data_IF_292929023167
#
_entry.id   IF_292929023167
#
_cell.length_a   1.000
_cell.length_b   1.000
_cell.length_c   1.000
_cell.angle_alpha   90.00
_cell.angle_beta   90.00
_cell.angle_gamma   90.00
#
_symmetry.space_group_name_H-M   'P 1'
#
loop_
_entity.id
_entity.type
_entity.pdbx_description
1 polymer ?
#
# COMPACT_ATOMS: atom_id res chain seq x y z
N UNK A 1 2.14 -4.97 15.94
CA UNK A 1 1.14 -5.00 14.51
C UNK A 1 1.04 -7.23 14.66
N UNK A 2 1.84 -7.83 15.24
CA UNK A 2 1.79 -9.17 14.98
C UNK A 2 0.98 -10.35 15.55
N UNK A 3 0.62 -9.10 17.27
CA UNK A 3 0.08 -10.07 18.02
C UNK A 3 -1.63 -10.17 17.70
N UNK A 4 -1.91 -11.36 16.71
CA UNK A 4 -3.42 -10.81 16.73
C UNK A 4 -4.64 -11.97 17.59
N UNK A 5 -5.72 -11.74 17.84
CA UNK A 5 -6.20 -12.63 18.96
C UNK A 5 -7.47 -12.45 18.17
N UNK A 6 -8.53 -13.23 18.82
CA UNK A 6 -9.70 -13.39 18.61
C UNK A 6 -10.39 -12.95 16.87
N UNK A 7 -9.54 -13.03 16.25
CA UNK A 7 -9.72 -13.44 15.02
C UNK A 7 -10.88 -14.23 13.93
N UNK A 8 -12.46 -13.82 13.91
CA UNK A 8 -13.44 -14.27 13.44
C UNK A 8 -14.12 -13.49 12.33
N UNK A 9 -14.28 -14.35 11.72
CA UNK A 9 -14.95 -13.83 9.92
C UNK A 9 -16.45 -13.96 10.39
N UNK A 10 -17.06 -12.64 10.19
CA UNK A 10 -18.49 -12.22 10.39
C UNK A 10 -19.02 -12.10 8.79
N UNK A 11 -20.02 -12.26 8.15
CA UNK A 11 -21.10 -11.80 7.06
C UNK A 11 -20.91 -9.59 7.58
N UNK A 12 -20.46 -9.24 6.18
CA UNK A 12 -20.53 -7.79 5.62
C UNK A 12 -22.06 -7.57 6.09
N UNK A 13 -22.53 -6.59 6.46
CA UNK A 13 -23.79 -6.38 7.00
C UNK A 13 -23.96 -4.53 6.78
N UNK A 14 -22.93 -4.18 6.92
CA UNK A 14 -22.93 -2.24 6.47
C UNK A 14 -21.23 -2.08 6.55
N UNK A 15 -20.86 -1.05 5.69
CA UNK A 15 -19.84 -0.36 5.64
C UNK A 15 -19.63 0.91 5.29
N UNK A 16 -18.99 1.55 6.07
CA UNK A 16 -18.48 3.32 5.55
C UNK A 16 -17.72 3.12 4.28
N UNK A 17 -16.80 2.11 3.95
CA UNK A 17 -15.69 2.19 3.37
C UNK A 17 -16.22 1.20 2.09
N UNK A 18 -16.74 0.07 2.30
CA UNK A 18 -16.91 -0.86 1.16
C UNK A 18 -18.59 -1.38 1.01
N UNK A 19 -19.07 -0.32 -0.49
CA UNK A 19 -20.26 0.10 -1.22
C UNK A 19 -20.50 -2.03 -2.35
N UNK A 20 -20.89 -2.77 -1.54
CA UNK A 20 -20.83 -4.00 -3.56
C UNK A 20 -22.01 -3.65 -3.92
N UNK A 21 -22.17 -4.23 -5.01
CA UNK A 21 -22.66 -3.37 -6.05
C UNK A 21 -22.68 -4.44 -7.20
N UNK A 22 -24.39 -4.72 -7.69
CA UNK A 22 -24.57 -5.66 -8.82
C UNK A 22 -25.27 -5.07 -9.74
N UNK A 23 -24.47 -5.02 -11.02
CA UNK A 23 -24.87 -4.13 -12.14
C UNK A 23 -25.54 -5.10 -13.33
N UNK A 24 -26.18 -4.64 -13.91
CA UNK A 24 -27.07 -5.34 -15.56
C UNK A 24 -26.69 -4.55 -16.21
N UNK A 25 -25.94 -5.24 -17.55
CA UNK A 25 -26.08 -4.84 -18.78
C UNK A 25 -26.24 -5.41 -19.92
N UNK A 26 -26.57 -4.89 -20.71
CA UNK A 26 -26.79 -5.78 -22.19
C UNK A 26 -25.44 -5.36 -23.02
N UNK A 27 -24.32 -6.75 -23.21
CA UNK A 27 -23.32 -6.68 -24.21
C UNK A 27 -23.20 -7.50 -25.45
N UNK A 28 -23.48 -6.93 -26.59
CA UNK A 28 -23.41 -7.60 -27.93
C UNK A 28 -24.58 -8.60 -28.23
N UNK A 29 -26.01 -7.68 -27.82
CA UNK A 29 -27.20 -8.81 -27.50
C UNK A 29 -27.17 -9.77 -26.74
N UNK A 30 -26.36 -10.09 -25.23
CA UNK A 30 -26.34 -10.73 -24.49
C UNK A 30 -26.37 -9.86 -22.72
N UNK A 31 -27.37 -10.13 -22.23
CA UNK A 31 -27.58 -9.53 -20.93
C UNK A 31 -26.83 -10.72 -20.38
N UNK A 32 -26.41 -9.45 -19.00
CA UNK A 32 -24.65 -9.96 -18.18
C UNK A 32 -25.38 -9.44 -16.68
N UNK A 33 -24.58 -9.56 -15.71
CA UNK A 33 -24.58 -9.36 -14.38
C UNK A 33 -23.08 -9.35 -13.89
N UNK A 34 -22.64 -8.61 -13.46
CA UNK A 34 -21.32 -8.37 -12.82
C UNK A 34 -21.47 -7.67 -11.11
N UNK A 35 -20.34 -8.15 -9.93
CA UNK A 35 -20.60 -8.22 -8.73
C UNK A 35 -19.32 -7.52 -8.58
N UNK A 36 -19.08 -5.86 -7.88
CA UNK A 36 -17.96 -5.43 -7.72
C UNK A 36 -18.56 -4.64 -6.40
N UNK A 37 -17.26 -3.36 -5.61
CA UNK A 37 -17.16 -3.21 -5.14
C UNK A 37 -16.93 -1.52 -5.44
N UNK A 38 -17.26 -0.33 -4.90
CA UNK A 38 -17.06 1.18 -4.99
C UNK A 38 -16.18 0.98 -4.23
N UNK A 39 -14.67 1.66 -4.15
CA UNK A 39 -13.83 2.58 -3.46
C UNK A 39 -13.31 3.57 -4.28
N UNK A 40 -12.89 4.45 -3.07
CA UNK A 40 -12.03 5.71 -3.80
C UNK A 40 -10.57 5.49 -4.44
N UNK A 41 -9.86 6.13 -5.15
CA UNK A 41 -8.69 6.31 -5.73
C UNK A 41 -7.55 6.50 -4.34
N UNK A 42 -6.74 5.89 -4.92
CA UNK A 42 -5.70 6.24 -3.88
C UNK A 42 -4.02 6.87 -4.63
N UNK A 43 -3.49 7.14 -3.63
CA UNK A 43 -2.16 7.63 -4.36
C UNK A 43 -0.62 6.96 -3.36
N UNK A 44 0.12 6.31 -4.39
CA UNK A 44 1.13 5.75 -3.02
C UNK A 44 2.49 6.26 -3.51
N UNK A 45 3.57 6.32 -2.56
CA UNK A 45 4.71 6.93 -2.49
C UNK A 45 6.32 6.16 -2.15
N UNK A 46 6.55 5.86 -3.48
CA UNK A 46 8.26 5.06 -2.79
C UNK A 46 9.19 6.16 -2.30
N UNK A 47 9.66 6.11 -0.87
CA UNK A 47 10.72 7.28 -0.37
C UNK A 47 11.78 6.68 -1.00
N UNK A 48 12.96 7.82 -0.79
CA UNK A 48 14.31 7.20 -1.29
C UNK A 48 14.90 8.02 0.17
N UNK A 49 15.64 7.78 0.89
CA UNK A 49 16.55 8.36 1.86
C UNK A 49 17.75 8.67 1.36
N UNK A 50 18.64 9.74 0.98
CA UNK A 50 19.59 9.93 0.57
C UNK A 50 20.74 10.16 1.37
N UNK A 51 20.44 10.35 2.30
CA UNK A 51 21.35 10.15 3.08
C UNK A 51 22.05 9.05 4.13
N UNK A 52 20.86 8.05 3.67
CA UNK A 52 21.64 6.82 4.45
C UNK A 52 21.33 5.62 2.94
N UNK A 53 21.19 6.23 2.03
CA UNK A 53 20.86 5.06 0.76
C UNK A 53 19.72 3.97 1.16
N UNK A 54 18.91 4.16 1.72
CA UNK A 54 17.56 3.44 2.34
C UNK A 54 16.24 3.56 1.13
N UNK A 55 15.77 2.53 0.94
CA UNK A 55 13.94 3.06 1.33
C UNK A 55 13.60 3.31 2.49
N UNK A 56 12.34 4.28 2.27
CA UNK A 56 11.48 3.91 3.69
C UNK A 56 10.05 3.56 2.86
N UNK A 57 9.82 2.43 3.61
CA UNK A 57 8.37 1.26 3.17
C UNK A 57 7.57 1.32 4.76
N UNK A 58 6.63 1.01 4.30
CA UNK A 58 6.13 0.63 5.61
C UNK A 58 5.08 -0.72 5.83
N UNK A 59 5.25 -1.37 6.89
CA UNK A 59 4.85 -2.49 7.31
C UNK A 59 3.61 -2.68 8.02
N UNK A 60 2.40 -3.37 7.55
CA UNK A 60 0.92 -2.77 8.24
C UNK A 60 0.50 -4.51 8.30
N UNK A 61 -0.64 -5.00 9.25
CA UNK A 61 -0.96 -5.83 9.01
C UNK A 61 -2.69 -6.10 8.44
N UNK A 62 -2.80 -6.82 7.35
CA UNK A 62 -3.53 -6.78 6.31
C UNK A 62 -4.62 -7.89 6.36
N UNK A 63 -5.74 -7.91 7.17
CA UNK A 63 -6.68 -9.61 7.46
C UNK A 63 -6.92 -9.79 6.31
N UNK A 64 -7.33 -9.24 4.89
CA UNK A 64 -7.70 -10.07 4.02
C UNK A 64 -6.31 -11.24 3.28
N UNK A 65 -5.34 -10.64 3.48
CA UNK A 65 -4.26 -11.55 3.35
C UNK A 65 -3.76 -12.25 3.96
N UNK A 66 -3.59 -12.02 5.68
CA UNK A 66 -4.20 -13.29 6.61
C UNK A 66 -5.15 -14.08 6.71
N UNK A 67 -6.20 -14.00 5.89
CA UNK A 67 -7.41 -14.70 6.27
C UNK A 67 -7.10 -15.31 4.57
N UNK A 68 -6.42 -15.19 3.74
CA UNK A 68 -6.02 -16.07 2.75
C UNK A 68 -5.21 -17.06 3.03
N UNK A 69 -4.15 -16.80 3.33
CA UNK A 69 -2.94 -17.12 4.29
C UNK A 69 -3.27 -18.25 4.86
N UNK A 70 -3.97 -18.45 5.81
CA UNK A 70 -4.76 -19.56 6.67
C UNK A 70 -5.81 -20.33 6.21
N UNK A 71 -5.27 -19.66 5.15
CA UNK A 71 -6.41 -20.87 3.93
C UNK A 71 -8.36 -21.33 4.33
N UNK A 72 -8.11 -20.27 4.96
CA UNK A 72 -9.87 -20.33 5.92
C UNK A 72 -10.94 -19.52 4.72
N UNK A 73 -11.72 -19.84 4.41
CA UNK A 73 -12.44 -19.43 3.44
C UNK A 73 -14.20 -18.92 3.57
N UNK A 74 -14.71 -19.43 5.17
CA UNK A 74 -15.98 -19.39 5.64
C UNK A 74 -16.18 -18.27 6.21
N UNK A 75 -17.52 -17.96 6.10
CA UNK A 75 -18.04 -16.88 7.17
C UNK A 75 -18.96 -17.86 8.46
N UNK A 76 -18.41 -17.45 9.59
CA UNK A 76 -18.07 -18.14 10.73
C UNK A 76 -17.28 -19.19 11.35
N UNK A 77 -15.71 -18.52 10.76
CA UNK A 77 -14.67 -19.30 11.34
C UNK A 77 -13.89 -18.04 12.07
N UNK A 78 -13.76 -19.18 12.77
CA UNK A 78 -12.61 -18.60 14.22
C UNK A 78 -11.24 -19.28 13.67
N UNK A 79 -10.19 -18.43 13.42
CA UNK A 79 -8.96 -18.45 12.91
C UNK A 79 -8.11 -18.79 14.37
N UNK A 80 -7.61 -19.74 14.75
CA UNK A 80 -6.52 -20.22 15.70
C UNK A 80 -5.22 -19.68 15.41
N UNK A 81 -5.08 -18.69 16.22
CA UNK A 81 -4.36 -17.26 16.51
C UNK A 81 -3.20 -18.01 16.95
N UNK A 82 -2.92 -18.94 17.93
CA UNK A 82 -1.81 -19.50 18.09
C UNK A 82 -1.21 -20.59 17.48
N UNK A 83 -1.63 -20.93 16.30
CA UNK A 83 -1.25 -21.99 15.11
C UNK A 83 -0.79 -21.01 14.05
N UNK A 84 -1.66 -20.59 14.23
CA UNK A 84 -1.21 -19.28 12.52
C UNK A 84 -0.99 -17.93 12.87
N UNK A 85 0.40 -17.54 13.16
CA UNK A 85 0.91 -16.53 13.64
C UNK A 85 0.32 -15.23 12.74
N UNK A 86 0.13 -13.68 13.49
CA UNK A 86 -0.03 -12.78 12.67
C UNK A 86 1.17 -11.97 11.58
N UNK A 87 1.83 -12.46 11.69
CA UNK A 87 3.23 -12.38 10.82
C UNK A 87 2.53 -12.61 9.15
N UNK A 88 1.91 -14.06 9.02
CA UNK A 88 1.41 -14.55 7.54
C UNK A 88 0.29 -13.36 7.14
N UNK A 89 -0.25 -12.06 7.89
CA UNK A 89 -0.96 -11.15 7.76
C UNK A 89 -0.21 -9.85 7.01
N UNK A 90 1.10 -10.00 7.57
CA UNK A 90 1.89 -8.95 7.48
C UNK A 90 2.68 -8.42 6.07
N UNK A 91 2.75 -7.16 5.43
CA UNK A 91 2.81 -7.03 4.47
C UNK A 91 3.59 -6.14 4.61
N UNK A 92 4.78 -5.66 3.41
CA UNK A 92 5.89 -4.72 3.30
C UNK A 92 4.78 -3.55 1.99
N UNK A 93 4.68 -2.45 2.03
CA UNK A 93 4.14 -1.48 1.17
C UNK A 93 4.59 -0.36 0.96
N UNK A 94 4.60 0.55 0.22
CA UNK A 94 4.43 1.72 -0.14
C UNK A 94 3.61 2.61 0.80
N UNK A 95 4.39 4.42 1.15
CA UNK A 95 3.29 5.13 1.56
C UNK A 95 2.03 4.68 0.93
N UNK A 96 1.08 5.27 1.45
CA UNK A 96 -0.17 5.11 0.57
C UNK A 96 -1.03 6.04 1.14
N UNK A 97 -2.60 6.47 0.99
CA UNK A 97 -3.72 6.40 1.21
C UNK A 97 -4.72 7.36 -0.06
N UNK A 98 -5.73 7.17 0.81
CA UNK A 98 -6.95 7.53 -0.16
C UNK A 98 -7.32 8.55 -0.68
N UNK A 99 -7.88 8.98 -1.93
CA UNK A 99 -8.18 10.61 -2.43
C UNK A 99 -9.79 10.88 -1.74
N UNK A 100 -9.73 10.94 -0.59
CA UNK A 100 -10.84 10.88 0.33
C UNK A 100 -11.47 12.65 0.57
N UNK A 101 -10.57 13.31 0.65
CA UNK A 101 -10.74 15.07 0.50
C UNK A 101 -11.02 15.78 -0.85
N UNK A 102 -12.04 16.47 -0.66
CA UNK A 102 -12.81 17.13 -2.10
C UNK A 102 -11.76 18.11 -2.31
N UNK A 103 -11.13 18.38 -1.28
CA UNK A 103 -10.58 19.68 -2.24
C UNK A 103 -8.64 19.88 -2.03
N UNK A 104 -8.45 18.62 -2.25
CA UNK A 104 -6.41 18.18 -2.24
C UNK A 104 -6.21 17.78 -3.48
N UNK A 105 -5.14 18.28 -4.12
CA UNK A 105 -4.56 17.26 -5.17
C UNK A 105 -4.01 16.47 -5.00
N UNK A 106 -3.55 15.07 -5.85
CA UNK A 106 -3.21 14.00 -5.46
C UNK A 106 -1.89 14.07 -4.93
N UNK A 107 -0.95 15.14 -4.91
CA UNK A 107 0.51 15.45 -4.76
C UNK A 107 0.38 16.26 -3.04
N UNK A 108 -0.70 16.83 -2.90
CA UNK A 108 -1.01 17.36 -1.08
C UNK A 108 -1.69 16.07 -0.68
N UNK A 109 -2.68 15.37 -1.08
CA UNK A 109 -2.97 13.93 -0.19
C UNK A 109 -1.22 13.01 0.14
N UNK A 110 -0.64 12.78 -1.41
CA UNK A 110 0.44 12.00 -0.97
C UNK A 110 1.78 12.58 -0.20
N UNK A 111 1.73 14.06 0.07
CA UNK A 111 2.25 14.89 0.88
C UNK A 111 2.06 14.71 2.29
N UNK A 112 0.56 14.58 2.31
CA UNK A 112 0.13 14.43 3.95
C UNK A 112 0.23 13.07 4.61
N UNK A 113 0.32 12.09 3.78
CA UNK A 113 0.57 10.52 4.04
C UNK A 113 1.79 10.36 4.24
N UNK A 114 2.76 10.83 3.58
CA UNK A 114 4.68 10.74 4.11
C UNK A 114 4.46 11.07 5.32
N UNK A 115 4.03 12.40 5.18
CA UNK A 115 3.68 13.41 7.27
C UNK A 115 3.50 12.29 7.75
N UNK A 116 2.29 11.57 7.55
CA UNK A 116 1.67 10.98 8.96
C UNK A 116 1.77 9.30 8.80
N UNK A 117 2.50 8.51 8.08
CA UNK A 117 2.76 7.15 7.69
C UNK A 117 4.25 7.12 8.45
N UNK A 118 4.91 7.93 7.36
CA UNK A 118 6.99 7.94 6.91
C UNK A 118 7.14 8.92 8.01
N UNK A 119 6.60 10.21 8.29
CA UNK A 119 7.09 10.98 9.60
C UNK A 119 8.56 12.42 8.82
N UNK A 120 8.10 12.31 7.37
CA UNK A 120 8.60 13.24 6.71
C UNK A 120 8.24 14.24 6.32
N UNK A 121 8.67 15.36 6.02
CA UNK A 121 8.19 16.68 5.63
C UNK A 121 8.53 16.58 3.85
N UNK A 122 7.79 16.86 3.20
CA UNK A 122 8.63 16.85 2.22
C UNK A 122 7.47 17.99 1.38
N UNK A 123 8.16 18.32 -0.01
CA UNK A 123 7.14 19.36 -0.54
C UNK A 123 6.24 18.65 -1.71
N UNK A 124 5.25 19.14 -1.94
CA UNK A 124 4.49 19.03 -3.25
C UNK A 124 5.61 18.52 -4.51
N UNK A 125 6.59 19.57 -4.55
CA UNK A 125 7.24 19.50 -5.41
C UNK A 125 8.34 18.60 -5.60
N UNK A 126 8.44 18.20 -4.62
CA UNK A 126 9.17 16.72 -4.06
C UNK A 126 8.86 15.56 -5.11
N UNK A 127 7.62 15.92 -5.52
CA UNK A 127 7.04 14.08 -5.73
C UNK A 127 7.25 14.45 -7.46
N UNK A 128 7.92 13.39 -7.70
CA UNK A 128 7.78 13.09 -9.41
C UNK A 128 6.85 11.80 -9.51
N UNK A 129 5.91 11.64 -10.13
CA UNK A 129 5.18 10.93 -11.10
C UNK A 129 5.64 9.72 -11.44
N UNK A 130 5.79 8.73 -11.30
CA UNK A 130 5.83 7.54 -11.91
C UNK A 130 4.90 7.24 -12.70
N UNK A 131 3.56 7.01 -12.91
CA UNK A 131 2.82 6.29 -13.26
C UNK A 131 1.30 6.50 -12.52
N UNK A 132 0.33 5.83 -13.22
CA UNK A 132 -1.13 5.83 -13.28
C UNK A 132 -1.83 4.70 -13.40
N UNK A 133 -2.55 3.71 -12.99
CA UNK A 133 -3.19 2.91 -13.27
C UNK A 133 -4.46 2.02 -12.35
N UNK A 134 -4.63 1.04 -12.79
CA UNK A 134 -6.10 1.04 -12.27
C UNK A 134 -5.77 -0.33 -11.13
N UNK A 135 -6.77 -0.37 -10.06
CA UNK A 135 -6.33 -1.43 -9.19
C UNK A 135 -7.50 -2.28 -9.08
N UNK A 136 -7.11 -2.86 -8.85
CA UNK A 136 -8.25 -4.46 -8.75
C UNK A 136 -9.16 -4.65 -9.73
N UNK A 137 -8.55 -4.63 -10.94
CA UNK A 137 -9.50 -4.33 -12.32
C UNK A 137 -10.85 -4.94 -12.28
N UNK A 138 -10.74 -6.38 -12.02
CA UNK A 138 -12.35 -7.26 -11.96
C UNK A 138 -13.43 -7.09 -10.77
N UNK A 139 -12.54 -6.20 -9.92
CA UNK A 139 -13.46 -5.78 -8.45
C UNK A 139 -13.67 -4.74 -8.30
N UNK A 140 -12.98 -3.70 -7.89
CA UNK A 140 -12.98 -2.43 -7.55
C UNK A 140 -12.74 -1.21 -9.11
N UNK A 141 -11.56 -1.71 -10.01
CA UNK A 141 -11.63 -0.62 -11.01
C UNK A 141 -11.09 0.99 -10.48
N UNK A 142 -10.82 0.87 -9.16
CA UNK A 142 -10.74 2.37 -9.00
C UNK A 142 -9.69 2.94 -9.49
N UNK A 143 -8.51 4.33 -9.45
CA UNK A 143 -7.41 4.48 -10.06
C UNK A 143 -6.15 4.89 -8.76
N UNK A 144 -5.12 3.97 -9.12
CA UNK A 144 -3.56 4.53 -8.53
C UNK A 144 -2.96 5.31 -8.82
N UNK A 145 -2.73 6.19 -8.50
CA UNK A 145 -1.19 7.10 -8.84
C UNK A 145 -0.02 6.95 -7.97
N UNK A 146 0.86 6.15 -8.93
CA UNK A 146 2.09 5.86 -8.25
C UNK A 146 3.26 7.18 -7.99
N UNK A 147 3.98 8.18 -7.05
CA UNK A 147 5.01 8.98 -6.92
C UNK A 147 6.45 8.39 -6.54
N UNK A 148 7.50 8.79 -6.54
CA UNK A 148 8.42 9.09 -5.92
C UNK A 148 8.91 10.27 -5.27
N UNK A 149 9.78 10.43 -4.28
CA UNK A 149 10.44 11.49 -3.50
C UNK A 149 11.92 11.40 -2.73
N UNK A 150 12.33 11.81 -2.99
CA UNK A 150 13.69 11.77 -1.97
C UNK A 150 13.73 12.85 -0.55
N UNK A 151 14.07 11.80 0.23
CA UNK A 151 14.06 12.77 1.64
C UNK A 151 15.84 12.51 2.32
N UNK A 152 15.81 13.31 3.31
CA UNK A 152 17.24 13.30 3.71
C UNK A 152 16.77 13.00 5.55
N UNK A 153 17.85 12.79 6.39
CA UNK A 153 17.46 12.57 7.79
C UNK A 153 16.60 13.79 8.42
N UNK A 154 17.62 15.15 7.77
CA UNK A 154 16.99 16.34 8.53
C UNK A 154 15.29 16.53 8.14
N UNK A 155 14.60 16.03 7.24
CA UNK A 155 13.38 15.79 6.88
C UNK A 155 12.62 15.22 7.87
N UNK A 156 13.19 13.89 8.64
CA UNK A 156 12.31 13.50 8.99
C UNK A 156 11.86 14.38 10.56
N UNK A 157 10.64 14.30 11.26
CA UNK A 157 9.87 15.01 12.11
C UNK A 157 8.85 14.46 12.91
N UNK A 158 9.00 13.67 12.33
CA UNK A 158 8.32 12.19 13.51
C UNK A 158 8.70 11.09 13.44
N UNK A 159 8.39 9.97 14.30
CA UNK A 159 8.30 8.87 13.76
C UNK A 159 7.27 7.89 12.79
N UNK A 160 6.61 8.85 12.04
CA UNK A 160 5.28 8.22 11.67
C UNK A 160 4.83 7.09 12.29
N UNK A 161 3.56 6.46 11.77
CA UNK A 161 3.06 5.15 12.62
C UNK A 161 1.68 5.33 12.45
N UNK A 162 0.93 6.05 10.69
CA UNK A 162 -0.14 6.36 10.75
C UNK A 162 -1.16 7.10 12.02
N UNK A 163 -2.15 6.86 12.11
CA UNK A 163 -3.57 7.74 12.95
C UNK A 163 -3.97 6.40 13.63
N UNK A 164 -4.05 6.74 14.77
CA UNK A 164 -4.08 4.92 15.39
C UNK A 164 -6.04 5.69 16.02
N UNK A 165 -6.74 6.65 16.17
CA UNK A 165 -8.00 6.99 15.66
C UNK A 165 -8.50 6.47 14.58
N UNK A 166 -7.87 6.25 13.32
CA UNK A 166 -8.51 5.14 12.38
C UNK A 166 -8.23 3.56 12.49
N UNK A 167 -7.56 3.29 13.45
CA UNK A 167 -7.55 1.72 13.34
C UNK A 167 -6.08 1.34 12.89
N UNK A 168 -5.37 2.31 12.53
CA UNK A 168 -4.16 2.07 11.92
C UNK A 168 -2.67 1.74 12.62
N UNK A 169 -1.82 0.85 12.39
CA UNK A 169 -0.60 -0.03 13.36
C UNK A 169 0.02 -0.22 11.97
N UNK A 170 1.54 0.96 11.85
CA UNK A 170 2.23 0.97 10.80
C UNK A 170 3.37 0.79 11.18
N UNK A 171 4.12 0.15 10.67
CA UNK A 171 5.81 0.30 10.88
C UNK A 171 6.52 0.72 10.03
N UNK A 172 7.40 1.62 10.44
CA UNK A 172 8.01 2.34 9.16
C UNK A 172 9.11 1.71 9.52
N UNK A 173 9.64 0.77 7.89
CA UNK A 173 11.22 0.17 7.77
C UNK A 173 11.86 0.71 6.95
N UNK A 174 13.33 0.71 7.40
CA UNK A 174 14.12 1.18 6.53
C UNK A 174 14.92 -0.37 5.51
N UNK A 175 14.81 0.03 4.30
CA UNK A 175 15.30 -1.11 3.41
C UNK A 175 16.48 -0.43 2.66
N UNK A 176 17.71 -1.71 2.77
CA UNK A 176 18.75 -1.00 1.75
C UNK A 176 18.42 -1.08 0.19
N UNK A 177 19.23 -0.95 -0.56
CA UNK A 177 19.28 -0.91 -2.10
C UNK A 177 19.47 -2.30 -2.30
N UNK A 178 20.19 -3.13 -1.37
CA UNK A 178 20.85 -4.40 -1.69
C UNK A 178 19.19 -5.36 -1.16
N UNK A 179 18.60 -4.84 -0.38
CA UNK A 179 17.57 -6.04 0.51
C UNK A 179 16.48 -5.60 -0.79
N UNK A 180 16.17 -4.06 -0.92
CA UNK A 180 15.22 -3.80 -2.01
C UNK A 180 15.14 -4.31 -3.79
N UNK A 181 16.11 -5.20 -3.69
CA UNK A 181 17.05 -5.67 -4.79
C UNK A 181 15.80 -7.50 -4.77
N UNK A 182 16.72 -8.03 -3.57
CA UNK A 182 16.12 -9.30 -3.52
C UNK A 182 14.63 -9.22 -3.11
N UNK A 183 13.84 -8.01 -2.14
CA UNK A 183 12.56 -7.80 -1.84
C UNK A 183 11.35 -8.25 -3.25
N UNK A 184 12.38 -7.72 -4.34
CA UNK A 184 11.58 -7.61 -5.74
C UNK A 184 11.34 -8.93 -6.02
N UNK A 185 11.82 -10.20 -5.73
CA UNK A 185 11.68 -11.66 -6.30
C UNK A 185 11.70 -12.37 -4.86
N UNK A 186 11.53 -11.84 -3.58
CA UNK A 186 11.38 -12.86 -2.46
C UNK A 186 10.31 -13.21 -2.02
N UNK A 187 9.56 -14.09 -2.69
CA UNK A 187 8.30 -14.87 -2.66
C UNK A 187 7.79 -15.36 -1.50
N UNK A 188 8.90 -15.26 -0.48
CA UNK A 188 7.90 -15.09 1.02
C UNK A 188 7.71 -14.44 1.61
N UNK A 189 8.03 -12.87 0.96
CA UNK A 189 6.94 -11.87 1.20
C UNK A 189 5.94 -11.52 1.05
N UNK A 190 5.41 -11.30 1.85
CA UNK A 190 3.83 -10.47 1.15
C UNK A 190 3.86 -8.93 0.90
N UNK A 191 3.89 -8.89 -0.16
CA UNK A 191 3.81 -7.63 -0.77
C UNK A 191 3.09 -6.76 -2.23
N UNK A 192 2.73 -6.06 -1.97
CA UNK A 192 1.72 -5.07 -3.50
C UNK A 192 2.26 -4.92 -4.37
N UNK A 193 1.83 -5.26 -5.71
CA UNK A 193 2.01 -4.88 -7.05
C UNK A 193 3.16 -3.76 -7.17
N UNK A 194 2.51 -2.83 -6.76
CA UNK A 194 2.86 -0.99 -6.38
C UNK A 194 3.99 -1.15 -6.37
N UNK A 195 4.57 -1.64 -4.75
CA UNK A 195 5.81 -1.88 -4.44
C UNK A 195 6.88 -2.03 -5.55
N UNK A 196 6.60 -3.53 -6.06
CA UNK A 196 7.62 -4.13 -7.05
C UNK A 196 7.61 -2.84 -8.58
N UNK A 197 6.17 -2.56 -8.77
CA UNK A 197 6.35 -1.40 -10.12
C UNK A 197 7.65 -0.27 -9.69
N UNK A 198 7.28 0.28 -8.50
CA UNK A 198 8.26 1.40 -7.88
C UNK A 198 9.51 1.11 -8.01
N UNK A 199 9.53 0.42 -7.42
CA UNK A 199 11.31 -0.28 -7.44
C UNK A 199 12.12 -0.99 -8.71
N UNK A 200 11.16 -1.58 -9.52
CA UNK A 200 12.00 -1.77 -11.11
C UNK A 200 11.96 -0.24 -11.44
N UNK A 201 10.94 0.56 -11.66
CA UNK A 201 11.22 1.88 -11.94
C UNK A 201 12.19 2.48 -11.32
N UNK A 202 12.50 2.74 -10.24
CA UNK A 202 13.58 3.04 -9.35
C UNK A 202 15.20 2.71 -10.17
N UNK A 203 15.20 1.18 -10.30
CA UNK A 203 16.30 1.02 -10.84
C UNK A 203 16.82 0.84 -12.06
N UNK A 204 16.15 1.02 -12.69
CA UNK A 204 15.98 1.49 -14.41
C UNK A 204 15.77 2.74 -14.67
N UNK A 205 15.27 3.94 -13.77
CA UNK A 205 15.37 5.10 -13.98
C UNK A 205 16.24 6.24 -13.19
N UNK A 206 16.48 5.76 -11.65
CA UNK A 206 16.77 6.54 -11.17
C UNK A 206 18.35 5.81 -10.11
N UNK A 207 18.67 4.61 -10.25
CA UNK A 207 19.83 4.36 -9.76
C UNK A 207 20.50 4.14 -10.26
N UNK A 208 20.81 4.19 -11.81
CA UNK A 208 21.90 4.41 -12.97
C UNK A 208 22.33 5.67 -12.63
N UNK A 209 22.07 6.69 -12.17
CA UNK A 209 22.06 8.30 -12.30
C UNK A 209 22.68 8.24 -11.32
N UNK A 210 22.35 7.90 -9.86
CA UNK A 210 23.22 7.30 -8.86
C UNK A 210 24.53 6.77 -8.28
N UNK A 211 24.16 5.38 -9.23
CA UNK A 211 25.68 5.04 -9.19
C UNK A 211 26.97 5.56 -10.25
N UNK A 212 26.05 6.26 -11.29
CA UNK A 212 26.82 6.80 -12.36
C UNK A 212 27.74 7.99 -12.41
N UNK A 213 27.69 8.75 -11.31
CA UNK A 213 28.65 9.83 -10.76
C UNK A 213 30.15 9.23 -10.38
N UNK A 214 31.02 7.61 -10.25
CA UNK A 214 32.08 7.62 -10.38
C UNK A 214 32.53 7.35 -11.75
N UNK A 215 32.96 8.20 -12.94
CA UNK A 215 33.68 8.05 -13.73
C UNK A 215 33.55 9.47 -13.78
#
# INVERSE_FOLDING_TARGET
MEVIQEFHVVPLTQSNYLVPKSVYFTQNGKKRRWDFVTEQSDVNVLLFNTSRNVFILVKQFRPAVYLYNVKSAGSGVKVNTEVFPGSLGVTVELCAGLVDKENKSLEEVAQAEVLEECGYSISVNDLQKITKCRNSIGLVGSETTVYYAEVTDEQKVSSGGGLAEEGELIEVIEVTVDEARKLIYDEAVNRESGLLVALLWFFNKVWPHKCGREH
#
